data_IF_563118284584
#
_entry.id   IF_563118284584
#
_cell.length_a   1.000
_cell.length_b   1.000
_cell.length_c   1.000
_cell.angle_alpha   90.00
_cell.angle_beta   90.00
_cell.angle_gamma   90.00
#
_symmetry.space_group_name_H-M   'P 1'
#
loop_
_entity.id
_entity.type
_entity.pdbx_description
1 polymer ?
#
# COMPACT_ATOMS: atom_id res chain seq x y z
N UNK A 1 39.28 44.98 -25.89
CA UNK A 1 38.87 43.93 -24.76
C UNK A 1 38.07 43.98 -24.24
N UNK A 2 36.57 43.00 -25.05
CA UNK A 2 35.71 42.66 -24.25
C UNK A 2 35.25 41.45 -23.98
N UNK A 3 35.89 41.17 -22.74
CA UNK A 3 35.16 40.20 -21.62
C UNK A 3 33.84 40.33 -20.76
N UNK A 4 33.35 40.36 -20.72
CA UNK A 4 32.50 40.20 -19.30
C UNK A 4 31.26 40.63 -19.31
N UNK A 5 30.33 39.84 -20.41
CA UNK A 5 29.17 39.58 -20.88
C UNK A 5 28.57 37.60 -20.48
N UNK A 6 29.85 36.93 -20.25
CA UNK A 6 29.61 35.40 -20.77
C UNK A 6 29.84 34.80 -19.32
N UNK A 7 29.90 35.12 -18.41
CA UNK A 7 29.86 34.44 -17.16
C UNK A 7 28.96 33.99 -16.37
N UNK A 8 27.44 35.29 -16.65
CA UNK A 8 26.74 34.73 -15.70
C UNK A 8 25.10 33.97 -16.73
N UNK A 9 25.53 33.43 -17.78
CA UNK A 9 24.60 32.95 -18.12
C UNK A 9 25.05 31.10 -17.84
N UNK A 10 26.14 30.64 -17.56
CA UNK A 10 26.33 29.19 -17.08
C UNK A 10 26.04 29.19 -15.69
N UNK A 11 25.66 29.99 -14.98
CA UNK A 11 25.39 29.87 -13.30
C UNK A 11 23.89 29.65 -13.34
N UNK A 12 23.00 30.34 -14.51
CA UNK A 12 21.28 29.97 -14.06
C UNK A 12 21.16 28.64 -14.84
N UNK A 13 21.88 28.10 -16.21
CA UNK A 13 21.85 26.58 -16.28
C UNK A 13 22.22 25.71 -15.27
N UNK A 14 23.31 25.79 -14.35
CA UNK A 14 23.45 25.01 -13.82
C UNK A 14 22.24 24.83 -12.53
N UNK A 15 22.04 26.31 -11.77
CA UNK A 15 20.95 25.76 -11.07
C UNK A 15 19.23 25.32 -11.22
N UNK A 16 19.37 25.54 -12.54
CA UNK A 16 17.88 24.52 -13.51
C UNK A 16 18.41 23.01 -13.44
N UNK A 17 19.82 22.95 -13.75
CA UNK A 17 19.72 21.18 -13.68
C UNK A 17 19.94 20.47 -12.81
N UNK A 18 19.94 21.39 -11.03
CA UNK A 18 19.71 20.67 -10.03
C UNK A 18 18.37 20.90 -9.40
N UNK A 19 17.30 21.24 -9.95
CA UNK A 19 16.14 21.37 -9.91
C UNK A 19 15.07 19.99 -10.67
N UNK A 20 15.81 19.37 -11.42
CA UNK A 20 15.59 18.42 -12.10
C UNK A 20 16.06 17.07 -11.43
N UNK A 21 16.77 16.70 -10.27
CA UNK A 21 17.14 15.56 -9.78
C UNK A 21 16.55 14.94 -8.50
N UNK A 22 15.16 15.95 -7.95
CA UNK A 22 14.49 15.23 -7.12
C UNK A 22 13.05 14.53 -7.18
N UNK A 23 12.54 14.57 -8.62
CA UNK A 23 11.59 13.64 -8.89
C UNK A 23 11.81 12.22 -9.17
N UNK A 24 12.95 11.78 -9.10
CA UNK A 24 13.36 10.68 -9.38
C UNK A 24 13.58 9.01 -8.34
N UNK A 25 13.23 9.28 -7.39
CA UNK A 25 12.76 8.42 -6.46
C UNK A 25 11.62 8.22 -5.73
N UNK A 26 10.98 8.44 -6.96
CA UNK A 26 8.86 7.33 -7.38
C UNK A 26 9.42 6.62 -8.43
N UNK A 27 10.29 5.35 -8.80
CA UNK A 27 9.98 4.55 -9.62
C UNK A 27 8.19 4.44 -9.34
N UNK A 28 6.78 5.03 -9.58
CA UNK A 28 6.28 4.28 -9.08
C UNK A 28 6.26 3.03 -9.72
N UNK A 29 6.43 1.86 -8.42
CA UNK A 29 5.72 0.71 -8.60
C UNK A 29 4.18 0.41 -9.45
N UNK A 30 4.62 0.25 -11.12
CA UNK A 30 3.20 -0.06 -12.09
C UNK A 30 2.77 -0.54 -10.94
N UNK A 31 1.16 0.32 -10.81
CA UNK A 31 -0.02 -0.70 -10.46
C UNK A 31 -0.12 -0.46 -8.44
N UNK A 32 1.17 0.57 -7.87
CA UNK A 32 0.33 0.75 -6.63
C UNK A 32 -1.02 1.22 -6.24
N UNK A 33 -2.21 0.75 -5.75
CA UNK A 33 -3.18 1.25 -5.84
C UNK A 33 -3.72 1.57 -4.22
N UNK A 34 -4.34 2.60 -3.96
CA UNK A 34 -4.47 3.00 -2.32
C UNK A 34 -5.99 2.53 -2.04
N UNK A 35 -5.55 1.90 -0.96
CA UNK A 35 -6.96 1.29 -0.27
C UNK A 35 -7.35 2.30 0.92
N UNK A 36 -6.30 3.26 1.35
CA UNK A 36 -6.72 4.12 2.36
C UNK A 36 -6.06 3.83 3.51
N UNK A 37 -6.85 4.88 4.52
CA UNK A 37 -5.95 4.60 5.97
C UNK A 37 -4.54 4.04 6.16
N UNK A 38 -3.43 4.14 5.15
CA UNK A 38 -2.18 3.69 5.05
C UNK A 38 -2.09 2.58 4.23
N UNK A 39 -3.16 1.84 3.99
CA UNK A 39 -3.00 0.73 3.15
C UNK A 39 -3.06 0.85 1.47
N UNK A 40 -1.97 -0.09 0.91
CA UNK A 40 -1.61 0.16 -0.76
C UNK A 40 -1.77 -1.59 -0.81
N UNK A 41 -2.67 -1.68 -1.64
CA UNK A 41 -2.20 -3.10 -2.99
C UNK A 41 -0.81 -2.27 -3.98
N UNK A 42 0.15 -3.27 -3.70
CA UNK A 42 1.20 -3.11 -4.20
C UNK A 42 1.10 -4.35 -4.96
N UNK A 43 1.64 -3.92 -6.40
CA UNK A 43 1.95 -4.73 -7.81
C UNK A 43 3.48 -4.47 -7.63
N UNK A 44 4.13 -6.17 -7.31
CA UNK A 44 5.94 -6.20 -7.40
C UNK A 44 6.00 -6.71 -9.15
N UNK A 45 5.24 -7.39 -9.65
CA UNK A 45 5.30 -8.16 -11.33
C UNK A 45 3.97 -8.11 -11.74
N UNK A 46 3.49 -8.47 -12.85
CA UNK A 46 2.13 -8.51 -13.64
C UNK A 46 1.27 -9.59 -12.78
N UNK A 47 2.00 -10.06 -11.72
CA UNK A 47 1.50 -11.73 -11.38
C UNK A 47 1.66 -11.82 -9.68
N UNK A 48 2.01 -10.73 -9.10
CA UNK A 48 1.91 -10.28 -7.68
C UNK A 48 1.44 -9.21 -7.09
N UNK A 49 0.16 -9.60 -6.42
CA UNK A 49 -0.27 -7.89 -5.72
C UNK A 49 -0.48 -8.43 -4.41
N UNK A 50 0.23 -7.51 -3.33
CA UNK A 50 -0.03 -7.91 -1.89
C UNK A 50 -0.66 -6.82 -1.69
N UNK A 51 -1.42 -7.08 0.23
CA UNK A 51 -1.96 -5.57 0.70
C UNK A 51 -0.58 -5.77 1.70
N UNK A 52 -0.46 -4.21 1.87
CA UNK A 52 0.53 -3.38 2.54
C UNK A 52 0.53 -2.68 3.02
N UNK A 53 0.54 -2.40 4.63
CA UNK A 53 0.52 -1.26 5.42
C UNK A 53 1.51 -0.32 5.30
N UNK A 54 1.58 0.90 4.91
CA UNK A 54 2.81 1.51 4.55
C UNK A 54 3.20 2.58 5.75
N UNK A 55 4.39 2.11 6.30
CA UNK A 55 4.85 3.12 7.15
C UNK A 55 5.75 4.29 6.88
N UNK A 56 6.00 4.66 5.76
CA UNK A 56 6.51 5.82 5.29
C UNK A 56 5.43 6.90 4.73
N UNK A 57 6.17 8.36 5.00
CA UNK A 57 5.23 9.42 4.49
C UNK A 57 5.49 9.81 2.83
N UNK A 58 4.90 8.72 1.94
CA UNK A 58 5.28 9.36 0.46
C UNK A 58 4.44 9.12 -0.57
N UNK A 59 4.49 9.32 -2.01
CA UNK A 59 3.64 9.13 -2.43
C UNK A 59 3.67 7.64 -3.07
N UNK A 60 4.62 6.68 -2.47
CA UNK A 60 4.25 5.29 -2.85
C UNK A 60 5.30 4.59 -1.72
N UNK A 61 5.01 3.59 -1.41
CA UNK A 61 5.03 3.03 -0.59
C UNK A 61 6.25 1.84 -0.40
N UNK A 62 7.49 3.01 0.04
CA UNK A 62 8.48 1.66 0.19
C UNK A 62 8.89 1.02 1.34
N UNK A 63 8.31 1.22 2.62
CA UNK A 63 8.25 0.54 3.46
C UNK A 63 7.33 0.29 3.99
N UNK A 64 6.86 -0.79 4.71
CA UNK A 64 5.46 -1.18 5.13
C UNK A 64 5.61 -2.51 6.25
N UNK A 65 4.48 -2.85 6.49
CA UNK A 65 4.01 -4.58 6.69
C UNK A 65 3.15 -4.75 6.23
N UNK A 66 3.74 -6.43 5.16
CA UNK A 66 2.35 -6.82 4.81
C UNK A 66 1.41 -7.72 6.03
N UNK A 67 0.18 -7.28 5.43
CA UNK A 67 -1.25 -7.35 5.60
C UNK A 67 -1.51 -8.72 5.20
N UNK A 68 -1.57 -9.02 4.08
CA UNK A 68 -2.41 -10.09 3.35
C UNK A 68 -0.53 -10.93 2.60
N UNK A 69 -0.18 -11.83 3.21
CA UNK A 69 1.11 -12.08 2.80
C UNK A 69 1.24 -13.48 1.50
N UNK A 70 0.45 -13.30 1.08
CA UNK A 70 0.19 -13.91 -0.08
C UNK A 70 -0.36 -12.96 -1.46
N UNK A 71 -0.67 -13.51 -2.47
CA UNK A 71 -0.93 -13.01 -3.85
C UNK A 71 -2.28 -13.01 -3.56
N UNK A 72 -2.86 -11.44 -4.01
CA UNK A 72 -4.22 -11.18 -3.74
C UNK A 72 -5.33 -11.49 -5.08
N UNK A 73 -6.01 -11.86 -5.45
CA UNK A 73 -6.42 -12.41 -6.72
C UNK A 73 -7.73 -11.68 -6.52
N UNK A 74 -8.54 -11.42 -5.55
CA UNK A 74 -9.91 -10.47 -5.37
C UNK A 74 -9.82 -9.69 -4.29
N UNK A 75 -10.01 -8.66 -4.50
CA UNK A 75 -10.30 -7.55 -3.74
C UNK A 75 -11.58 -6.40 -3.70
N UNK A 76 -12.00 -6.08 -2.29
CA UNK A 76 -12.93 -5.11 -2.21
C UNK A 76 -12.63 -4.52 -1.09
N UNK A 77 -13.12 -2.87 -1.20
CA UNK A 77 -12.65 -2.13 -0.09
C UNK A 77 -13.52 -0.85 0.10
N UNK A 78 -13.90 -0.24 1.54
CA UNK A 78 -14.59 0.63 1.54
C UNK A 78 -13.53 1.31 2.51
N UNK A 79 -14.01 2.46 3.17
CA UNK A 79 -13.64 2.95 4.43
C UNK A 79 -13.22 2.41 5.27
N UNK A 80 -13.93 1.52 5.84
CA UNK A 80 -13.59 0.71 7.34
C UNK A 80 -13.04 -0.61 7.10
N UNK A 81 -13.26 -1.35 5.49
CA UNK A 81 -12.57 -2.78 5.63
C UNK A 81 -11.89 -2.88 4.12
N UNK A 82 -11.08 -3.55 4.28
CA UNK A 82 -10.59 -4.70 3.01
C UNK A 82 -11.05 -5.76 3.13
N UNK A 83 -11.49 -6.72 2.48
CA UNK A 83 -11.83 -8.19 1.94
C UNK A 83 -10.86 -8.46 1.10
N UNK A 84 -10.26 -9.48 1.18
CA UNK A 84 -9.44 -9.92 -0.56
C UNK A 84 -9.45 -11.64 -0.55
N UNK A 85 -9.30 -12.17 -1.32
CA UNK A 85 -8.67 -13.71 -1.53
C UNK A 85 -7.50 -13.68 -1.97
N UNK A 86 -6.63 -14.78 -1.26
CA UNK A 86 -5.21 -14.80 -1.79
C UNK A 86 -4.89 -16.30 -2.59
N UNK A 87 -4.30 -16.22 -3.25
CA UNK A 87 -3.72 -17.84 -3.78
C UNK A 87 -2.79 -18.30 -2.46
N UNK A 88 -2.93 -19.36 -2.13
CA UNK A 88 -2.12 -20.13 -1.19
C UNK A 88 -1.92 -21.72 -1.62
N UNK A 89 -0.78 -21.72 -0.97
CA UNK A 89 0.13 -23.02 -1.54
C UNK A 89 -0.99 -24.32 -2.44
N UNK A 90 -1.77 -24.71 -1.72
CA UNK A 90 -3.04 -25.50 -2.04
C UNK A 90 -4.05 -24.96 -2.09
N UNK A 91 -4.79 -23.82 -1.56
CA UNK A 91 -6.16 -23.55 -0.90
C UNK A 91 -6.40 -21.76 -1.22
N UNK A 92 -7.05 -21.62 -1.65
CA UNK A 92 -7.43 -20.28 -1.95
C UNK A 92 -8.04 -19.93 -0.19
N UNK A 93 -7.69 -18.97 -0.08
CA UNK A 93 -7.34 -18.16 1.36
C UNK A 93 -7.93 -16.90 1.51
N UNK A 94 -9.00 -16.72 2.53
CA UNK A 94 -9.70 -15.32 2.44
C UNK A 94 -8.95 -14.91 3.93
N UNK A 95 -9.26 -13.51 3.71
CA UNK A 95 -8.73 -12.17 4.46
C UNK A 95 -9.85 -11.32 4.37
N UNK A 96 -10.09 -10.54 5.86
CA UNK A 96 -10.88 -9.50 6.18
C UNK A 96 -9.84 -8.36 7.13
N UNK A 97 -9.75 -7.72 6.88
CA UNK A 97 -9.05 -6.16 7.50
C UNK A 97 -9.63 -5.12 7.88
N UNK A 98 -10.03 -4.78 9.30
CA UNK A 98 -10.43 -3.74 9.87
C UNK A 98 -9.81 -2.47 9.49
N UNK A 99 -9.29 -1.62 8.80
CA UNK A 99 -8.54 -0.29 8.20
C UNK A 99 -9.34 0.37 9.33
N UNK A 100 -10.18 0.54 9.55
CA UNK A 100 -11.02 2.04 10.39
C UNK A 100 -9.86 2.00 12.09
N UNK A 101 -9.87 1.00 12.59
CA UNK A 101 -9.20 0.59 13.44
C UNK A 101 -7.27 1.21 13.35
N UNK A 102 -6.98 0.85 12.48
CA UNK A 102 -5.53 1.50 12.49
C UNK A 102 -5.09 3.31 12.85
N UNK A 103 -3.90 3.23 13.23
CA UNK A 103 -3.74 4.54 13.50
C UNK A 103 -3.35 5.04 12.19
N UNK A 104 -3.22 6.53 12.68
CA UNK A 104 -2.16 7.35 11.38
C UNK A 104 -0.66 6.59 11.25
N UNK A 105 -0.30 6.10 10.08
CA UNK A 105 1.23 5.61 9.86
C UNK A 105 2.16 6.03 10.69
N UNK A 106 2.58 7.42 10.71
CA UNK A 106 3.56 8.14 11.45
C UNK A 106 3.36 7.37 13.20
N UNK A 107 2.22 7.11 14.09
CA UNK A 107 2.25 6.72 15.12
C UNK A 107 2.82 5.87 15.65
N UNK A 108 3.44 4.21 14.41
CA UNK A 108 3.68 3.57 14.64
C UNK A 108 5.37 3.52 14.67
N UNK A 109 5.91 5.16 15.13
CA UNK A 109 7.08 4.78 15.50
C UNK A 109 6.98 4.83 17.21
N UNK A 110 6.06 4.92 17.82
CA UNK A 110 5.48 5.21 19.05
C UNK A 110 4.67 3.86 19.77
N UNK A 111 4.28 3.14 18.76
CA UNK A 111 3.29 2.27 19.20
C UNK A 111 3.95 1.17 18.20
N UNK A 112 3.08 -0.32 18.63
CA UNK A 112 3.41 -1.83 17.82
C UNK A 112 1.72 -1.77 16.60
N UNK A 113 2.34 -1.02 15.69
CA UNK A 113 1.48 -1.01 14.59
C UNK A 113 1.46 -2.79 13.98
N UNK A 114 2.21 -3.43 14.30
CA UNK A 114 2.08 -4.66 13.62
C UNK A 114 1.28 -5.78 14.65
N UNK A 115 1.59 -5.38 16.45
CA UNK A 115 0.09 -5.84 17.00
C UNK A 115 -1.22 -5.57 16.78
N UNK A 116 -1.28 -4.17 16.68
CA UNK A 116 -2.67 -3.56 16.15
C UNK A 116 -3.42 -4.33 14.47
N UNK A 117 -1.90 -3.85 13.70
CA UNK A 117 -3.00 -4.67 12.40
C UNK A 117 -2.83 -6.15 12.71
N UNK A 118 -2.30 -7.07 13.51
CA UNK A 118 -2.62 -8.74 13.46
C UNK A 118 -4.28 -8.85 14.72
N UNK A 119 -4.65 -7.67 15.35
CA UNK A 119 -5.23 -7.60 15.82
C UNK A 119 -6.74 -7.50 15.25
N UNK A 120 -6.50 -6.70 14.17
CA UNK A 120 -7.83 -6.16 13.26
C UNK A 120 -7.34 -7.05 11.59
N UNK A 121 -6.69 -8.25 11.94
CA UNK A 121 -6.66 -8.79 10.88
C UNK A 121 -7.19 -10.49 10.78
N UNK A 122 -8.45 -10.63 10.01
CA UNK A 122 -9.23 -12.01 10.34
C UNK A 122 -8.47 -12.60 8.99
N UNK A 123 -7.19 -13.60 9.13
CA UNK A 123 -7.13 -14.46 8.39
C UNK A 123 -5.96 -15.65 8.64
N UNK A 124 -5.54 -16.56 7.86
CA UNK A 124 -6.10 -17.18 6.55
C UNK A 124 -7.66 -17.67 7.20
N UNK A 125 -8.74 -17.61 6.45
CA UNK A 125 -9.99 -18.21 6.78
C UNK A 125 -10.77 -19.07 5.41
N UNK A 126 -10.63 -20.05 5.64
CA UNK A 126 -12.05 -20.39 4.31
C UNK A 126 -13.01 -19.74 4.11
N UNK A 127 -13.33 -20.39 2.78
CA UNK A 127 -14.89 -19.86 2.42
C UNK A 127 -15.72 -19.88 3.29
N UNK A 128 -15.94 -20.70 3.88
CA UNK A 128 -16.94 -20.67 4.78
C UNK A 128 -16.69 -19.90 6.19
N UNK A 129 -15.72 -20.05 6.72
CA UNK A 129 -14.90 -19.13 7.81
C UNK A 129 -15.70 -17.52 7.43
N UNK A 130 -15.15 -17.22 5.77
CA UNK A 130 -14.94 -15.71 5.67
C UNK A 130 -16.85 -15.28 5.72
N UNK A 131 -17.13 -16.30 5.11
CA UNK A 131 -19.11 -15.98 5.09
C UNK A 131 -19.96 -15.69 6.10
N UNK A 132 -19.27 -16.93 7.24
CA UNK A 132 -19.69 -16.27 9.08
C UNK A 132 -18.99 -14.96 9.44
N UNK A 133 -18.08 -14.56 9.09
CA UNK A 133 -17.13 -13.19 9.57
C UNK A 133 -17.90 -12.19 9.04
N UNK A 134 -17.59 -12.38 7.82
CA UNK A 134 -18.52 -11.33 6.78
C UNK A 134 -19.59 -10.72 7.65
N UNK A 135 -20.92 -11.42 7.80
CA UNK A 135 -21.97 -11.83 8.05
C UNK A 135 -21.92 -11.27 10.06
N UNK A 136 -20.80 -11.58 10.16
CA UNK A 136 -20.76 -11.56 12.43
C UNK A 136 -20.51 -9.99 12.47
N UNK A 137 -19.83 -9.75 11.58
CA UNK A 137 -19.15 -7.98 11.69
C UNK A 137 -19.98 -7.21 10.60
N UNK A 138 -21.52 -8.03 9.60
CA UNK A 138 -21.93 -7.03 9.33
C UNK A 138 -21.52 -6.17 7.56
N UNK A 139 -20.91 -7.24 7.23
CA UNK A 139 -19.86 -6.53 5.38
C UNK A 139 -20.71 -7.00 4.58
N UNK A 140 -21.52 -6.11 3.93
CA UNK A 140 -22.64 -6.02 2.98
C UNK A 140 -21.23 -5.91 1.25
N UNK A 141 -20.04 -6.43 1.79
CA UNK A 141 -19.14 -5.95 0.46
C UNK A 141 -18.93 -7.41 -0.16
N UNK A 142 -18.70 -7.91 -1.66
CA UNK A 142 -18.30 -8.80 -2.28
C UNK A 142 -16.84 -8.74 -2.83
N UNK A 143 -16.29 -9.61 -2.71
CA UNK A 143 -15.28 -9.58 -3.58
C UNK A 143 -15.08 -9.50 -5.00
N UNK A 144 -14.61 -8.68 -5.68
CA UNK A 144 -14.41 -8.14 -7.22
C UNK A 144 -12.73 -8.65 -7.65
N UNK A 145 -12.52 -9.87 -9.05
CA UNK A 145 -11.56 -10.00 -9.15
C UNK A 145 -10.94 -9.26 -9.88
N UNK A 146 -9.48 -8.74 -10.07
CA UNK A 146 -8.50 -8.24 -10.21
C UNK A 146 -8.01 -8.58 -11.52
#
# INVERSE_FOLDING_TARGET
>A
MKYKGMLSVWIVVLIQAMNLRCDFYCKSFNGEERLGNGFTLVNEDVKRAYVMFCLSKGSCCDMGIDVIPSKVIALNYDERWIIASSEGEEITSYWIVNKAAMPPANSCKSMDCAKILKSNTWGPLSMKEFGVMLDSLEIGMKLEVK
#
